data_IF_846510398660
#
_entry.id   IF_846510398660
#
_cell.length_a   1.000
_cell.length_b   1.000
_cell.length_c   1.000
_cell.angle_alpha   90.00
_cell.angle_beta   90.00
_cell.angle_gamma   90.00
#
_symmetry.space_group_name_H-M   'P 1'
#
loop_
_entity.id
_entity.type
_entity.pdbx_description
1 polymer ?
#
# COMPACT_ATOMS: atom_id res chain seq x y z
N UNK A 1 5.94 10.10 24.35
CA UNK A 1 6.52 10.17 23.13
C UNK A 1 6.92 10.62 22.44
N UNK A 2 8.04 11.11 21.34
CA UNK A 2 8.32 11.60 20.41
C UNK A 2 7.32 11.75 18.80
N UNK A 3 6.53 11.08 18.92
CA UNK A 3 5.48 10.67 17.83
C UNK A 3 4.45 11.30 18.41
N UNK A 4 4.10 11.20 19.58
CA UNK A 4 2.83 11.81 20.35
C UNK A 4 2.85 13.08 20.07
N UNK A 5 4.16 13.67 21.16
CA UNK A 5 4.22 14.69 20.82
C UNK A 5 4.09 15.69 19.69
N UNK A 6 4.47 15.29 18.83
CA UNK A 6 4.52 16.07 17.23
C UNK A 6 2.90 15.90 16.62
N UNK A 7 1.98 14.19 17.10
CA UNK A 7 0.92 15.02 16.69
C UNK A 7 0.23 15.38 17.22
N UNK A 8 0.34 15.77 18.61
CA UNK A 8 -0.21 16.50 19.53
C UNK A 8 -0.18 17.94 19.11
N UNK A 9 1.00 18.45 18.94
CA UNK A 9 1.26 19.30 18.09
C UNK A 9 0.40 20.10 17.08
N UNK A 10 0.46 19.22 16.03
CA UNK A 10 -0.21 19.03 14.86
C UNK A 10 -1.51 19.14 15.05
N UNK A 11 -2.43 18.16 15.95
CA UNK A 11 -3.92 18.43 16.13
C UNK A 11 -3.78 19.95 16.80
N UNK A 12 -3.37 20.64 17.55
CA UNK A 12 -3.65 21.85 18.70
C UNK A 12 -3.73 23.00 17.47
N UNK A 13 -2.55 23.19 16.57
CA UNK A 13 -2.23 24.15 15.23
C UNK A 13 -3.42 23.84 14.44
N UNK A 14 -3.83 22.79 14.46
CA UNK A 14 -5.19 23.03 13.40
C UNK A 14 -6.00 23.13 13.94
N UNK A 15 -6.50 22.94 15.23
CA UNK A 15 -7.86 23.00 16.31
C UNK A 15 -7.68 24.44 16.57
N UNK A 16 -6.70 25.46 16.89
CA UNK A 16 -6.52 26.54 17.00
C UNK A 16 -6.56 27.69 15.89
N UNK A 17 -6.10 26.90 14.62
CA UNK A 17 -6.51 27.94 13.16
C UNK A 17 -5.94 29.00 12.98
N UNK A 18 -4.71 29.51 13.61
CA UNK A 18 -4.65 30.71 13.74
C UNK A 18 -4.35 31.84 12.53
N UNK A 19 -4.00 31.09 11.34
CA UNK A 19 -3.71 31.53 10.18
C UNK A 19 -4.83 31.69 8.95
N UNK A 20 -5.28 32.57 8.25
CA UNK A 20 -6.40 32.68 7.60
C UNK A 20 -6.28 31.54 6.24
N UNK A 21 -5.64 31.37 5.93
CA UNK A 21 -4.85 30.40 5.02
C UNK A 21 -3.42 29.39 5.59
N UNK A 22 -2.87 28.43 5.07
CA UNK A 22 -2.14 27.54 5.12
C UNK A 22 -1.97 26.67 6.45
N UNK A 23 -2.80 26.80 7.19
CA UNK A 23 -3.01 26.14 8.82
C UNK A 23 -2.58 24.62 8.73
N UNK A 24 -3.29 23.76 8.03
CA UNK A 24 -3.03 22.55 7.80
C UNK A 24 -1.25 21.95 7.01
N UNK A 25 -0.63 22.93 6.32
CA UNK A 25 0.96 22.76 5.65
C UNK A 25 1.42 23.30 7.13
N UNK A 26 1.34 23.82 7.52
CA UNK A 26 1.96 24.73 9.02
C UNK A 26 1.91 23.23 10.05
N UNK A 27 1.08 22.93 9.94
CA UNK A 27 0.52 22.17 11.28
C UNK A 27 1.34 20.62 10.96
N UNK A 28 1.73 20.53 9.81
CA UNK A 28 2.59 19.10 9.47
C UNK A 28 3.95 19.61 8.99
N UNK A 29 4.55 20.90 8.88
CA UNK A 29 5.94 21.03 8.73
C UNK A 29 6.21 20.70 10.28
N UNK A 30 5.36 21.58 11.64
CA UNK A 30 5.28 21.63 12.65
C UNK A 30 5.88 20.50 13.30
N UNK A 31 4.81 19.07 12.81
CA UNK A 31 4.77 17.75 13.51
C UNK A 31 6.20 17.52 12.81
N UNK A 32 6.56 17.46 11.36
CA UNK A 32 7.96 16.51 11.26
C UNK A 32 9.14 17.54 11.49
N UNK A 33 9.07 18.74 11.69
CA UNK A 33 10.39 19.40 12.36
C UNK A 33 10.23 18.85 14.09
N UNK A 34 9.38 18.46 14.76
CA UNK A 34 9.31 17.96 15.90
C UNK A 34 10.59 16.19 16.12
N UNK A 35 9.44 15.69 14.77
CA UNK A 35 9.88 14.24 14.83
C UNK A 35 11.10 13.78 14.33
N UNK A 36 11.80 15.10 13.55
CA UNK A 36 13.32 15.18 13.33
C UNK A 36 14.40 15.76 13.97
N UNK A 37 13.77 16.48 15.19
CA UNK A 37 14.00 17.08 16.32
C UNK A 37 14.90 15.96 17.29
N UNK A 38 13.85 14.90 17.18
CA UNK A 38 13.73 13.43 17.77
C UNK A 38 14.55 12.40 17.11
N UNK A 39 15.53 12.69 15.87
CA UNK A 39 15.72 11.35 15.35
C UNK A 39 14.58 10.47 14.29
N UNK A 40 13.48 10.67 14.36
CA UNK A 40 12.04 10.45 13.43
C UNK A 40 12.40 11.07 12.18
N UNK A 41 12.17 9.97 11.36
CA UNK A 41 12.14 10.05 9.87
C UNK A 41 9.88 11.22 9.79
N UNK A 42 9.71 12.50 8.79
CA UNK A 42 8.83 12.80 8.90
C UNK A 42 7.99 12.05 8.76
N UNK A 43 6.47 12.46 8.57
CA UNK A 43 5.51 11.55 8.78
C UNK A 43 4.99 11.73 7.18
N UNK A 44 4.42 11.13 6.26
CA UNK A 44 4.07 11.51 5.18
C UNK A 44 2.82 10.70 4.93
N UNK A 45 1.74 11.71 4.91
CA UNK A 45 0.44 11.38 4.69
C UNK A 45 0.02 11.63 3.12
N UNK A 46 -0.06 10.26 2.84
CA UNK A 46 -0.32 9.67 1.32
C UNK A 46 -1.69 10.54 0.69
N UNK A 47 -1.66 11.02 -0.33
CA UNK A 47 -2.90 11.61 -1.55
C UNK A 47 -4.27 10.44 -0.79
N UNK A 48 -3.62 8.89 -1.06
CA UNK A 48 -4.77 8.32 -0.52
C UNK A 48 -5.26 8.14 1.11
N UNK A 49 -4.80 8.52 1.69
CA UNK A 49 -4.73 7.98 3.44
C UNK A 49 -5.49 9.45 3.84
N UNK A 50 -5.42 10.68 2.65
CA UNK A 50 -6.10 11.81 3.49
C UNK A 50 -7.11 12.28 3.23
N UNK A 51 -8.43 11.12 3.21
CA UNK A 51 -9.69 11.33 3.79
C UNK A 51 -9.87 10.90 5.23
N UNK A 52 -9.28 9.96 5.44
CA UNK A 52 -9.50 9.20 6.46
C UNK A 52 -8.73 9.87 7.67
N UNK A 53 -7.58 10.48 7.39
CA UNK A 53 -6.52 11.32 7.99
C UNK A 53 -7.58 12.84 8.69
N UNK A 54 -8.32 13.62 7.39
CA UNK A 54 -9.69 14.51 7.75
C UNK A 54 -10.03 14.22 8.69
N UNK A 55 -10.89 12.71 8.19
CA UNK A 55 -12.10 12.34 8.74
C UNK A 55 -12.16 11.86 10.64
N UNK A 56 -10.66 11.53 10.88
CA UNK A 56 -10.27 11.51 12.26
C UNK A 56 -9.72 12.51 13.09
N UNK A 57 -9.51 13.51 12.15
CA UNK A 57 -9.15 15.01 12.74
C UNK A 57 -10.60 15.47 13.13
N UNK A 58 -11.64 15.62 12.26
CA UNK A 58 -12.97 16.00 12.38
C UNK A 58 -13.63 15.17 13.73
N UNK A 59 -13.77 14.25 13.74
CA UNK A 59 -14.08 13.72 14.83
C UNK A 59 -13.48 13.67 16.23
N UNK A 60 -12.40 13.66 15.97
CA UNK A 60 -11.22 14.51 17.28
C UNK A 60 -11.87 15.62 17.77
N UNK A 61 -12.06 16.72 17.01
CA UNK A 61 -12.33 18.11 17.45
C UNK A 61 -13.59 18.17 17.67
N UNK A 62 -14.22 17.13 17.31
CA UNK A 62 -15.96 17.22 17.95
C UNK A 62 -16.02 16.30 19.28
N UNK A 63 -14.94 16.27 19.95
CA UNK A 63 -14.64 15.33 21.28
C UNK A 63 -14.65 14.26 21.24
N UNK A 64 -14.69 13.59 20.12
CA UNK A 64 -14.17 12.23 20.08
C UNK A 64 -12.55 11.68 20.28
N UNK A 65 -12.63 10.31 20.28
CA UNK A 65 -11.27 10.03 20.09
C UNK A 65 -10.26 10.24 19.67
N UNK A 66 -9.12 10.67 20.16
CA UNK A 66 -8.00 10.87 18.81
C UNK A 66 -7.10 9.89 18.71
N UNK A 67 -7.48 8.74 19.49
CA UNK A 67 -6.89 7.10 18.88
C UNK A 67 -6.06 7.14 17.23
N UNK A 68 -7.32 7.08 16.53
CA UNK A 68 -7.87 7.02 15.00
C UNK A 68 -6.65 7.71 14.39
N UNK A 69 -6.83 9.07 14.71
CA UNK A 69 -5.85 10.04 14.26
C UNK A 69 -4.47 9.80 14.80
N UNK A 70 -3.74 9.75 15.53
CA UNK A 70 -2.40 9.23 16.37
C UNK A 70 -1.91 7.88 15.65
N UNK A 71 -2.65 6.87 15.34
CA UNK A 71 -2.78 5.47 14.58
C UNK A 71 -1.85 6.00 13.02
N UNK A 72 -2.40 7.17 12.58
CA UNK A 72 -2.39 7.24 10.86
C UNK A 72 -1.04 8.02 11.10
N UNK A 73 -0.75 8.74 12.18
CA UNK A 73 0.18 9.78 12.13
C UNK A 73 2.11 8.37 12.75
N UNK A 74 1.33 7.60 13.48
CA UNK A 74 2.44 6.18 13.94
C UNK A 74 2.72 5.51 12.57
N UNK A 75 1.24 4.97 12.03
CA UNK A 75 1.58 4.48 10.45
C UNK A 75 2.50 4.81 9.32
N UNK A 76 2.40 6.55 9.85
CA UNK A 76 2.83 6.82 8.66
C UNK A 76 4.23 7.24 8.61
N UNK A 77 4.96 7.71 10.02
CA UNK A 77 6.65 7.69 10.42
C UNK A 77 6.95 5.77 10.02
N UNK A 78 6.12 4.50 10.84
CA UNK A 78 6.77 3.62 10.19
C UNK A 78 6.79 3.49 8.74
N UNK A 79 6.04 3.88 7.75
CA UNK A 79 6.44 3.35 6.66
C UNK A 79 7.32 4.21 5.92
N UNK A 80 7.73 5.47 6.89
CA UNK A 80 9.06 6.68 6.51
C UNK A 80 10.16 5.92 6.59
N UNK A 81 10.14 4.94 8.39
CA UNK A 81 11.23 4.01 8.46
C UNK A 81 11.57 2.75 7.82
N UNK A 82 10.17 2.43 6.86
CA UNK A 82 10.20 0.99 6.25
C UNK A 82 11.02 1.90 4.60
N UNK A 83 11.57 2.69 4.38
CA UNK A 83 11.72 3.76 3.03
C UNK A 83 13.01 4.00 3.56
N UNK A 84 13.33 4.50 4.82
CA UNK A 84 14.60 4.77 5.16
C UNK A 84 15.68 3.51 5.18
N UNK A 85 15.20 2.26 5.89
CA UNK A 85 16.26 1.01 6.14
C UNK A 85 16.48 0.69 4.89
N UNK A 86 15.38 0.56 3.77
CA UNK A 86 15.48 0.13 2.29
C UNK A 86 17.01 0.42 1.64
N UNK A 87 16.50 1.93 1.88
CA UNK A 87 17.82 2.51 1.15
C UNK A 87 19.28 2.34 1.72
N UNK A 88 18.90 2.72 3.17
CA UNK A 88 20.34 2.11 3.79
C UNK A 88 20.89 0.56 3.48
N UNK A 89 20.39 -0.24 3.06
CA UNK A 89 20.27 -1.94 3.21
C UNK A 89 20.93 -1.86 1.49
N UNK A 90 21.02 -0.78 1.04
CA UNK A 90 20.81 -0.92 -0.50
C UNK A 90 19.96 -1.98 -1.49
N UNK A 91 19.15 -2.50 -1.00
CA UNK A 91 18.04 -2.87 -1.05
C UNK A 91 17.00 -1.90 -2.38
N UNK A 92 17.29 -1.56 -3.61
CA UNK A 92 16.88 -0.97 -4.67
C UNK A 92 15.70 -1.62 -5.17
N UNK A 93 15.05 -2.96 -4.55
CA UNK A 93 14.09 -3.14 -5.06
C UNK A 93 12.84 -2.15 -4.51
N UNK A 94 11.58 -1.55 -5.81
CA UNK A 94 11.16 -1.09 -5.45
C UNK A 94 9.95 -1.55 -4.72
N UNK A 95 9.82 -0.91 -3.26
CA UNK A 95 9.25 -1.26 -2.17
C UNK A 95 7.88 -1.78 -2.66
N UNK A 96 7.96 -3.21 -2.58
CA UNK A 96 6.70 -3.66 -3.35
C UNK A 96 5.69 -3.06 -2.69
N UNK A 97 4.73 -2.29 -3.35
CA UNK A 97 3.67 -2.21 -2.77
C UNK A 97 2.78 -3.21 -2.28
N UNK A 98 2.24 -3.14 -0.94
CA UNK A 98 1.13 -4.12 -0.70
C UNK A 98 0.44 -4.49 -1.74
N UNK A 99 1.13 -5.27 -2.83
CA UNK A 99 -0.10 -5.01 -4.24
C UNK A 99 -1.47 -5.58 -3.82
N UNK A 100 -1.83 -4.80 -3.51
CA UNK A 100 -3.62 -5.40 -3.38
C UNK A 100 -3.91 -5.81 -4.95
N UNK A 101 -5.03 -6.84 -4.49
CA UNK A 101 -5.32 -7.50 -5.69
C UNK A 101 -5.12 -7.06 -7.06
N UNK A 102 -4.59 -7.42 -7.82
CA UNK A 102 -4.31 -7.31 -9.09
C UNK A 102 -5.50 -7.82 -10.23
N UNK A 103 -5.92 -6.65 -11.07
CA UNK A 103 -6.87 -6.75 -12.35
C UNK A 103 -6.17 -7.36 -13.12
N UNK A 104 -6.97 -8.15 -14.06
CA UNK A 104 -6.05 -8.81 -15.11
C UNK A 104 -5.27 -8.35 -16.11
N UNK A 105 -5.44 -7.09 -16.33
CA UNK A 105 -4.17 -6.03 -17.00
C UNK A 105 -3.13 -5.60 -16.19
N UNK A 106 -2.91 -5.54 -15.17
CA UNK A 106 -1.98 -4.94 -14.21
C UNK A 106 -1.46 -6.60 -13.97
N UNK A 107 -2.14 -7.93 -14.22
CA UNK A 107 -1.07 -8.92 -14.02
C UNK A 107 -0.69 -9.08 -15.22
N UNK A 108 -1.03 -8.70 -16.54
CA UNK A 108 -0.86 -8.67 -18.26
C UNK A 108 0.64 -7.68 -18.17
N UNK A 109 0.54 -6.91 -17.58
CA UNK A 109 1.77 -5.85 -17.55
C UNK A 109 3.19 -6.12 -16.47
N UNK A 110 2.96 -6.88 -15.69
CA UNK A 110 3.61 -7.48 -14.53
C UNK A 110 4.56 -8.97 -15.20
N UNK A 111 3.60 -9.93 -15.73
CA UNK A 111 4.07 -10.82 -16.41
C UNK A 111 4.67 -10.73 -17.96
N UNK A 112 4.41 -9.80 -18.71
CA UNK A 112 4.63 -9.77 -20.01
C UNK A 112 3.27 -10.88 -20.89
N UNK A 113 2.41 -11.37 -20.10
CA UNK A 113 1.36 -12.04 -21.18
C UNK A 113 0.24 -10.86 -21.29
N UNK A 114 -0.39 -11.94 -22.48
CA UNK A 114 -1.87 -10.70 -23.15
C UNK A 114 -2.60 -11.38 -22.06
N UNK A 115 -3.91 -10.46 -21.89
CA UNK A 115 -5.17 -10.97 -21.45
C UNK A 115 -5.82 -11.82 -21.72
N UNK A 116 -5.76 -12.40 -22.79
CA UNK A 116 -6.28 -13.52 -23.26
C UNK A 116 -5.97 -14.86 -23.33
N UNK A 117 -4.56 -14.68 -22.69
CA UNK A 117 -3.82 -15.87 -21.99
C UNK A 117 -4.09 -15.93 -20.97
N UNK A 118 -4.29 -14.99 -20.23
CA UNK A 118 -4.20 -14.82 -18.76
C UNK A 118 -5.97 -15.62 -18.19
N UNK A 119 -6.63 -14.85 -19.38
CA UNK A 119 -8.17 -15.48 -19.09
C UNK A 119 -8.15 -17.11 -19.52
N UNK A 120 -7.52 -17.73 -20.68
CA UNK A 120 -7.44 -18.69 -20.47
C UNK A 120 -6.93 -20.20 -19.76
N UNK A 121 -6.02 -19.19 -18.87
CA UNK A 121 -5.11 -20.09 -17.79
C UNK A 121 -5.80 -19.86 -16.59
N UNK A 122 -6.95 -18.86 -16.38
CA UNK A 122 -7.72 -18.93 -15.36
C UNK A 122 -8.89 -19.51 -15.56
N UNK A 123 -9.62 -19.89 -16.97
CA UNK A 123 -10.43 -21.02 -16.88
C UNK A 123 -9.93 -22.19 -16.67
N UNK A 124 -8.91 -22.46 -17.57
CA UNK A 124 -8.20 -23.73 -17.28
C UNK A 124 -7.79 -24.16 -16.06
N UNK A 125 -8.08 -23.13 -14.77
CA UNK A 125 -7.61 -23.63 -13.64
C UNK A 125 -5.90 -23.53 -12.89
N UNK A 126 -5.21 -22.98 -14.04
CA UNK A 126 -3.56 -22.17 -14.08
C UNK A 126 -3.75 -21.34 -12.82
N UNK A 127 -4.73 -20.16 -12.94
CA UNK A 127 -4.73 -19.49 -11.97
C UNK A 127 -5.95 -19.07 -11.22
N UNK A 128 -5.84 -18.74 -9.78
CA UNK A 128 -6.83 -18.90 -9.32
C UNK A 128 -7.23 -17.49 -8.85
N UNK A 129 -8.77 -17.16 -9.04
CA UNK A 129 -9.48 -15.84 -8.89
C UNK A 129 -9.55 -15.42 -7.32
N UNK A 130 -8.82 -14.54 -6.64
CA UNK A 130 -9.11 -14.45 -5.56
C UNK A 130 -10.34 -13.70 -5.23
N UNK A 131 -10.66 -13.24 -5.77
CA UNK A 131 -12.00 -11.95 -5.52
C UNK A 131 -12.76 -11.41 -6.89
N UNK A 132 -13.83 -10.96 -6.79
CA UNK A 132 -14.55 -10.78 -8.15
C UNK A 132 -14.98 -9.29 -7.59
N UNK A 133 -14.69 -8.16 -8.42
CA UNK A 133 -15.34 -7.32 -7.63
C UNK A 133 -16.72 -6.56 -8.21
N UNK A 134 -17.61 -5.87 -7.88
CA UNK A 134 -19.12 -5.59 -7.97
C UNK A 134 -19.44 -5.14 -9.37
N UNK A 135 -18.33 -5.17 -10.24
CA UNK A 135 -18.64 -5.22 -11.55
C UNK A 135 -18.41 -6.54 -12.54
N UNK A 136 -18.07 -7.72 -12.01
CA UNK A 136 -17.78 -8.67 -12.59
C UNK A 136 -16.22 -8.51 -12.63
N UNK A 137 -15.59 -7.73 -12.58
CA UNK A 137 -14.04 -8.30 -12.91
C UNK A 137 -13.21 -8.94 -11.70
N UNK A 138 -12.52 -10.03 -12.19
CA UNK A 138 -11.63 -10.64 -11.58
C UNK A 138 -10.45 -10.20 -11.04
N UNK A 139 -10.26 -10.53 -9.71
CA UNK A 139 -9.41 -9.73 -8.91
C UNK A 139 -8.23 -11.01 -8.50
N UNK A 140 -6.63 -10.96 -8.60
CA UNK A 140 -5.70 -12.34 -8.26
C UNK A 140 -4.81 -11.67 -6.75
N UNK A 141 -4.55 -12.57 -6.74
CA UNK A 141 -3.19 -12.18 -5.28
C UNK A 141 -1.94 -11.99 -6.43
N UNK A 142 -0.99 -10.94 -6.00
CA UNK A 142 0.26 -10.89 -6.14
C UNK A 142 0.91 -12.15 -6.52
N UNK A 143 0.75 -13.22 -5.49
CA UNK A 143 1.38 -14.06 -5.98
C UNK A 143 1.08 -15.16 -7.46
N UNK A 144 0.33 -14.59 -7.93
CA UNK A 144 -0.28 -15.22 -9.24
C UNK A 144 1.14 -14.58 -10.45
N UNK A 145 2.14 -13.82 -10.14
CA UNK A 145 2.84 -12.96 -11.00
C UNK A 145 3.69 -14.33 -10.97
N UNK A 146 4.41 -14.70 -10.13
CA UNK A 146 5.28 -15.99 -9.70
C UNK A 146 4.53 -17.22 -10.62
N UNK A 147 3.02 -17.53 -9.96
CA UNK A 147 2.90 -18.31 -10.77
C UNK A 147 2.69 -18.41 -12.27
N UNK A 148 2.65 -17.64 -12.77
CA UNK A 148 2.73 -16.97 -14.27
C UNK A 148 4.03 -17.42 -14.72
N UNK A 149 5.23 -17.21 -14.45
CA UNK A 149 6.40 -17.15 -14.19
C UNK A 149 6.56 -18.98 -14.00
N UNK A 150 6.35 -18.87 -13.39
CA UNK A 150 6.61 -21.17 -13.24
C UNK A 150 5.58 -21.74 -14.55
N UNK A 151 4.65 -21.06 -15.05
CA UNK A 151 3.79 -21.94 -15.92
C UNK A 151 4.72 -21.50 -17.12
N UNK A 152 5.10 -20.70 -17.45
CA UNK A 152 6.22 -20.24 -18.95
C UNK A 152 7.22 -21.15 -18.42
N UNK A 153 8.09 -21.13 -17.62
CA UNK A 153 9.32 -22.19 -17.34
C UNK A 153 9.34 -23.54 -17.55
N UNK A 154 8.10 -24.33 -17.29
CA UNK A 154 7.31 -25.58 -17.64
C UNK A 154 6.66 -25.64 -18.81
N UNK A 155 6.40 -24.86 -19.59
CA UNK A 155 6.02 -24.60 -20.73
C UNK A 155 7.42 -24.57 -21.73
N UNK A 156 8.45 -23.75 -21.52
CA UNK A 156 9.98 -24.37 -22.24
C UNK A 156 10.30 -25.46 -22.26
N UNK A 157 9.99 -26.09 -20.94
CA UNK A 157 10.53 -27.53 -20.78
C UNK A 157 9.55 -28.32 -21.51
N UNK A 158 9.00 -28.17 -22.24
CA UNK A 158 7.94 -28.84 -22.96
C UNK A 158 6.80 -29.67 -22.32
N UNK A 159 6.10 -29.33 -21.37
CA UNK A 159 5.44 -29.90 -20.50
C UNK A 159 3.52 -29.09 -20.94
N UNK A 160 3.29 -29.95 -20.95
CA UNK A 160 1.63 -29.95 -21.59
C UNK A 160 0.78 -29.00 -20.25
N UNK A 161 -0.47 -28.32 -20.75
CA UNK A 161 -0.95 -27.51 -19.77
C UNK A 161 -1.70 -28.55 -18.97
N UNK A 162 -2.29 -29.66 -19.22
CA UNK A 162 -2.19 -30.27 -18.20
C UNK A 162 -1.48 -31.33 -17.10
N UNK A 163 -0.50 -31.46 -17.87
CA UNK A 163 0.91 -31.84 -16.88
C UNK A 163 1.05 -30.52 -16.08
N UNK A 164 1.15 -29.79 -16.81
CA UNK A 164 1.73 -28.43 -15.33
C UNK A 164 0.41 -28.08 -14.37
N UNK A 165 -1.06 -28.29 -14.82
CA UNK A 165 -2.12 -28.06 -14.11
C UNK A 165 -1.81 -29.10 -12.69
N UNK A 166 -1.52 -30.56 -13.44
CA UNK A 166 -0.89 -31.70 -11.97
C UNK A 166 0.27 -31.45 -10.87
N UNK A 167 1.36 -30.33 -11.89
CA UNK A 167 2.14 -30.40 -10.73
C UNK A 167 2.00 -28.96 -10.07
N UNK A 168 1.06 -28.55 -10.17
CA UNK A 168 0.82 -26.94 -9.34
C UNK A 168 -0.38 -27.16 -8.21
N UNK A 169 -0.88 -27.56 -8.23
CA UNK A 169 -2.02 -28.65 -7.34
C UNK A 169 -1.17 -29.23 -6.12
N UNK A 170 -0.77 -28.10 -5.63
CA UNK A 170 -0.35 -28.02 -4.14
C UNK A 170 -0.79 -27.21 -3.31
#
# INVERSE_FOLDING_TARGET
>A
HPVELAAEAHYQLVTIHPFVDGNGRTARLLMNLILMQHGYPPALIRKRDRLRYIQSLEQAQLGGSKEAYYKIIAESVNRSFEIYFRALSGDDTPAAKPMGRLRIGQLAKLTGETNATLRFWTQSGLLTVADVTNAGYHLYDPGMVDRVQQIRQLQGERYTLKEISAQLID
#
